data_IF_374615297365
#
_entry.id   IF_374615297365
#
_cell.length_a   1.000
_cell.length_b   1.000
_cell.length_c   1.000
_cell.angle_alpha   90.00
_cell.angle_beta   90.00
_cell.angle_gamma   90.00
#
_symmetry.space_group_name_H-M   'P 1'
#
loop_
_entity.id
_entity.type
_entity.pdbx_description
1 polymer ?
#
# COMPACT_ATOMS: atom_id res chain seq x y z
N UNK A 1 -21.89 -16.25 -35.12
CA UNK A 1 -21.98 -17.61 -33.98
C UNK A 1 -21.03 -17.27 -33.29
N UNK A 2 -20.99 -16.96 -32.00
CA UNK A 2 -19.87 -16.94 -31.22
C UNK A 2 -19.67 -18.50 -30.79
N UNK A 3 -18.26 -18.48 -31.04
CA UNK A 3 -17.57 -19.70 -31.14
C UNK A 3 -17.13 -20.61 -29.41
N UNK A 4 -17.99 -21.54 -29.20
CA UNK A 4 -17.94 -22.20 -28.24
C UNK A 4 -16.22 -22.70 -27.73
N UNK A 5 -15.35 -21.23 -26.97
CA UNK A 5 -13.93 -21.77 -26.31
C UNK A 5 -14.31 -22.84 -25.41
N UNK A 6 -13.97 -24.09 -25.22
CA UNK A 6 -14.04 -25.04 -24.30
C UNK A 6 -13.49 -24.69 -23.05
N UNK A 7 -13.29 -23.11 -21.96
CA UNK A 7 -12.83 -23.48 -20.85
C UNK A 7 -13.80 -23.39 -19.62
N UNK A 8 -13.41 -24.44 -19.40
CA UNK A 8 -14.50 -24.99 -17.65
C UNK A 8 -14.49 -24.09 -16.16
N UNK A 9 -13.34 -23.15 -16.37
CA UNK A 9 -13.30 -21.99 -15.62
C UNK A 9 -14.05 -20.78 -15.94
N UNK A 10 -14.23 -20.74 -17.00
CA UNK A 10 -15.15 -19.16 -17.17
C UNK A 10 -16.44 -19.52 -16.36
N UNK A 11 -16.81 -18.53 -15.30
CA UNK A 11 -17.90 -17.74 -14.00
C UNK A 11 -18.73 -17.31 -15.06
N UNK A 12 -19.45 -18.20 -15.83
CA UNK A 12 -21.14 -17.86 -16.92
C UNK A 12 -20.64 -16.29 -17.38
N UNK A 13 -20.32 -16.05 -18.62
CA UNK A 13 -20.62 -15.20 -19.15
C UNK A 13 -22.22 -15.17 -19.99
N UNK A 14 -22.62 -14.14 -19.27
CA UNK A 14 -24.27 -13.98 -19.60
C UNK A 14 -24.52 -12.94 -20.18
N UNK A 15 -25.18 -13.24 -22.02
CA UNK A 15 -25.32 -12.64 -22.57
C UNK A 15 -26.51 -12.35 -23.40
N UNK A 16 -27.12 -11.30 -22.90
CA UNK A 16 -28.89 -10.33 -23.39
C UNK A 16 -29.10 -10.30 -24.62
N UNK A 17 -29.79 -10.54 -25.46
CA UNK A 17 -30.38 -10.15 -26.74
C UNK A 17 -31.11 -8.81 -26.60
N UNK A 18 -30.97 -7.69 -27.25
CA UNK A 18 -31.94 -6.73 -27.63
C UNK A 18 -32.48 -7.07 -28.12
N UNK A 19 -33.74 -5.70 -28.21
CA UNK A 19 -35.07 -6.01 -29.29
C UNK A 19 -34.63 -5.88 -30.60
N UNK A 20 -33.58 -4.91 -30.91
CA UNK A 20 -32.84 -5.16 -32.03
C UNK A 20 -32.08 -6.22 -32.95
N UNK A 21 -32.45 -7.27 -32.01
CA UNK A 21 -31.49 -8.67 -32.19
C UNK A 21 -30.23 -8.84 -32.19
N UNK A 22 -29.63 -7.79 -31.67
CA UNK A 22 -27.68 -7.75 -31.00
C UNK A 22 -27.67 -8.19 -30.41
N UNK A 23 -26.74 -8.86 -29.82
CA UNK A 23 -25.82 -9.38 -28.47
C UNK A 23 -25.08 -8.39 -27.75
N UNK A 24 -26.08 -7.94 -26.99
CA UNK A 24 -25.15 -7.44 -25.62
C UNK A 24 -25.11 -7.29 -24.24
N UNK A 25 -23.70 -7.04 -23.47
CA UNK A 25 -23.19 -7.66 -22.63
C UNK A 25 -24.30 -6.27 -21.59
N UNK A 26 -24.36 -7.26 -20.25
CA UNK A 26 -25.17 -6.15 -19.44
C UNK A 26 -24.66 -5.56 -18.66
N UNK A 27 -25.27 -4.70 -19.04
CA UNK A 27 -24.32 -3.18 -18.11
C UNK A 27 -24.25 -3.60 -16.73
N UNK A 28 -23.23 -3.41 -15.92
CA UNK A 28 -23.42 -3.11 -14.78
C UNK A 28 -24.31 -2.92 -14.07
N UNK A 29 -24.91 -2.91 -13.20
CA UNK A 29 -26.00 -2.05 -12.74
C UNK A 29 -24.95 -1.02 -11.54
N UNK A 30 -24.79 0.08 -11.84
CA UNK A 30 -23.60 1.19 -10.53
C UNK A 30 -24.63 1.61 -9.49
N UNK A 31 -23.95 0.58 -8.94
CA UNK A 31 -24.51 0.28 -7.17
C UNK A 31 -23.31 0.57 -6.69
N UNK A 32 -22.98 2.08 -6.11
CA UNK A 32 -22.04 2.39 -4.80
C UNK A 32 -20.69 2.42 -5.80
N UNK A 33 -19.86 3.61 -5.94
CA UNK A 33 -18.66 4.16 -5.61
C UNK A 33 -18.15 3.76 -4.63
N UNK A 34 -18.16 2.39 -3.83
CA UNK A 34 -17.98 2.84 -2.38
C UNK A 34 -17.52 1.31 -2.05
N UNK A 35 -16.94 0.10 -2.29
CA UNK A 35 -16.84 -1.11 -1.71
C UNK A 35 -15.73 -1.88 -2.58
N UNK A 36 -15.79 -1.90 -3.94
CA UNK A 36 -15.33 -3.42 -4.34
C UNK A 36 -14.52 -2.85 -5.86
N UNK A 37 -13.57 -2.56 -6.56
CA UNK A 37 -12.78 -2.40 -7.10
C UNK A 37 -12.12 -3.74 -6.81
N UNK A 38 -12.49 -5.01 -6.88
CA UNK A 38 -11.75 -6.18 -6.81
C UNK A 38 -10.84 -6.93 -7.09
N UNK A 39 -10.04 -6.30 -7.71
CA UNK A 39 -8.48 -6.43 -8.09
C UNK A 39 -7.68 -5.45 -8.02
N UNK A 40 -8.03 -4.78 -6.84
CA UNK A 40 -6.97 -3.91 -6.52
C UNK A 40 -5.73 -3.86 -5.62
N UNK A 41 -4.41 -3.92 -5.67
CA UNK A 41 -3.19 -4.53 -5.86
C UNK A 41 -3.31 -3.35 -4.49
N UNK A 42 -2.59 -3.87 -3.47
CA UNK A 42 -2.23 -3.37 -2.01
C UNK A 42 -1.63 -1.76 -2.69
N UNK A 43 -1.07 -1.51 -3.37
CA UNK A 43 -0.51 -0.35 -3.77
C UNK A 43 -1.57 0.53 -4.59
N UNK A 44 -2.05 0.09 -5.12
CA UNK A 44 -4.14 0.62 -5.12
C UNK A 44 -4.50 0.86 -4.25
N UNK A 45 -4.69 0.37 -3.23
CA UNK A 45 -5.49 0.87 -1.84
C UNK A 45 -4.64 1.85 -1.02
N UNK A 46 -3.03 1.35 -0.71
CA UNK A 46 -2.76 2.38 -0.33
C UNK A 46 -2.30 4.01 -1.56
N UNK A 47 -2.66 3.94 -2.49
CA UNK A 47 -2.57 5.26 -3.17
C UNK A 47 -3.95 6.10 -3.39
N UNK A 48 -5.18 4.83 -2.94
CA UNK A 48 -6.09 5.52 -2.85
C UNK A 48 -6.98 5.79 -1.71
N UNK A 49 -5.80 5.61 -0.27
CA UNK A 49 -6.27 6.40 0.63
C UNK A 49 -5.50 7.98 0.92
N UNK A 50 -5.63 8.34 -0.27
CA UNK A 50 -5.07 9.82 -0.11
C UNK A 50 -4.29 10.52 0.45
N UNK A 51 -3.16 9.92 1.13
CA UNK A 51 -2.45 9.34 2.48
C UNK A 51 -1.69 10.53 2.40
N UNK A 52 -0.90 11.34 1.29
CA UNK A 52 -0.47 12.44 1.18
C UNK A 52 -1.07 14.05 2.22
N UNK A 53 -2.58 13.88 1.90
CA UNK A 53 -3.33 14.59 2.16
C UNK A 53 -4.09 14.05 3.43
N UNK A 54 -4.05 12.61 3.82
CA UNK A 54 -4.79 12.61 5.22
C UNK A 54 -3.35 12.38 6.00
N UNK A 55 -2.34 12.50 5.70
CA UNK A 55 -1.21 12.37 6.89
C UNK A 55 -0.84 14.11 7.57
N UNK A 56 -1.65 14.33 6.56
CA UNK A 56 -1.49 16.36 7.14
C UNK A 56 -2.35 16.52 8.36
N UNK A 57 -3.45 15.29 8.24
CA UNK A 57 -4.43 15.69 9.12
C UNK A 57 -4.34 15.25 10.72
N UNK A 58 -3.87 15.61 11.88
CA UNK A 58 -3.65 14.68 12.72
C UNK A 58 -4.52 14.05 13.80
N UNK A 59 -5.89 13.94 12.96
CA UNK A 59 -7.33 12.85 13.65
C UNK A 59 -6.51 11.31 12.54
N UNK A 60 -6.27 11.65 11.34
CA UNK A 60 -6.22 10.56 10.46
C UNK A 60 -4.38 10.03 10.61
N UNK A 61 -3.45 10.82 11.09
CA UNK A 61 -2.48 10.47 11.29
C UNK A 61 -2.03 9.08 12.12
N UNK A 62 -2.98 9.35 13.33
CA UNK A 62 -2.70 7.91 14.40
C UNK A 62 -3.61 6.66 13.31
N UNK A 63 -4.55 6.78 12.59
CA UNK A 63 -4.46 5.26 12.22
C UNK A 63 -3.64 5.14 11.04
N UNK A 64 -3.66 6.17 10.42
CA UNK A 64 -2.18 5.81 9.09
C UNK A 64 -0.84 5.41 9.96
N UNK A 65 -0.86 5.51 10.57
CA UNK A 65 0.53 4.79 11.66
C UNK A 65 0.12 3.22 12.30
N UNK A 66 -0.82 3.31 12.49
CA UNK A 66 -1.58 1.56 12.74
C UNK A 66 -1.13 1.13 11.40
N UNK A 67 -2.20 1.40 10.79
CA UNK A 67 -1.70 0.42 9.65
C UNK A 67 -0.52 0.39 9.04
N UNK A 68 0.54 1.47 9.05
CA UNK A 68 2.20 1.28 8.70
C UNK A 68 2.40 0.48 9.78
N UNK A 69 2.26 0.36 10.94
CA UNK A 69 2.47 -0.70 12.12
C UNK A 69 2.62 -2.06 11.46
N UNK A 70 1.28 -2.07 10.98
CA UNK A 70 0.65 -4.13 10.76
C UNK A 70 1.57 -4.31 9.71
N UNK A 71 1.76 -3.06 8.63
CA UNK A 71 2.33 -3.42 7.37
C UNK A 71 3.75 -3.99 7.45
N UNK A 72 4.60 -3.14 8.20
CA UNK A 72 5.98 -3.46 8.64
C UNK A 72 6.21 -4.60 9.55
N UNK A 73 5.26 -5.19 10.58
CA UNK A 73 5.31 -6.43 11.14
C UNK A 73 5.05 -7.52 10.51
N UNK A 74 3.82 -7.58 9.69
CA UNK A 74 3.06 -8.72 9.26
C UNK A 74 3.31 -8.80 7.87
N UNK A 75 3.31 -7.95 7.28
CA UNK A 75 3.17 -7.87 5.41
C UNK A 75 4.31 -7.82 4.57
N UNK A 76 5.44 -6.77 5.34
CA UNK A 76 6.62 -6.39 4.35
C UNK A 76 7.12 -6.69 3.54
N UNK A 77 7.27 -8.30 3.75
CA UNK A 77 7.80 -9.24 2.76
C UNK A 77 6.64 -9.59 1.60
N UNK A 78 5.63 -9.83 1.74
CA UNK A 78 4.17 -10.21 1.07
C UNK A 78 4.02 -8.79 0.21
N UNK A 79 4.67 -7.84 0.68
CA UNK A 79 4.27 -6.56 -0.62
C UNK A 79 5.25 -6.80 -1.35
N UNK A 80 4.71 -6.65 -2.89
CA UNK A 80 5.20 -6.25 -4.15
C UNK A 80 6.38 -4.76 -3.43
N UNK A 81 7.61 -5.14 -4.90
CA UNK A 81 8.34 -3.95 -4.17
C UNK A 81 7.39 -1.97 -4.98
N UNK A 82 6.70 -2.01 -5.66
CA UNK A 82 5.86 -0.77 -5.80
C UNK A 82 5.31 -0.56 -4.26
N UNK A 83 4.45 -1.68 -3.48
CA UNK A 83 3.80 -1.38 -2.19
C UNK A 83 4.33 -0.76 -1.03
N UNK A 84 5.78 -1.77 -1.26
CA UNK A 84 6.96 -1.16 -0.07
C UNK A 84 7.70 0.21 -0.64
N UNK A 85 7.85 0.63 -1.53
CA UNK A 85 8.13 1.85 -2.30
C UNK A 85 6.89 3.13 -1.58
N UNK A 86 5.56 2.59 -1.75
CA UNK A 86 4.70 4.14 -1.36
C UNK A 86 5.05 3.55 0.10
N UNK A 87 4.91 2.59 1.00
CA UNK A 87 4.96 2.54 2.54
C UNK A 87 5.98 3.29 2.79
N UNK A 88 7.03 3.10 2.40
CA UNK A 88 8.26 4.28 2.72
C UNK A 88 8.54 5.47 2.41
N UNK A 89 7.37 5.69 1.09
CA UNK A 89 7.06 7.27 1.44
C UNK A 89 6.18 7.84 1.82
N UNK A 90 5.12 6.77 2.47
CA UNK A 90 4.56 7.04 3.08
C UNK A 90 4.97 7.45 4.83
N UNK A 91 5.94 6.89 5.30
CA UNK A 91 6.92 6.87 6.72
C UNK A 91 7.34 8.11 6.24
N UNK A 92 8.37 8.72 5.38
CA UNK A 92 8.91 9.40 4.88
C UNK A 92 8.06 10.76 5.32
N UNK A 93 6.71 11.20 5.16
CA UNK A 93 5.96 11.85 4.75
C UNK A 93 5.25 12.33 6.47
N UNK A 94 5.21 10.90 6.98
CA UNK A 94 4.70 10.90 8.53
C UNK A 94 5.87 11.60 9.40
N UNK A 95 7.09 11.17 9.31
CA UNK A 95 8.25 12.12 9.52
C UNK A 95 8.15 13.20 9.44
N UNK A 96 8.37 13.61 8.45
CA UNK A 96 8.31 15.49 7.67
C UNK A 96 6.81 16.27 8.60
N UNK A 97 5.67 15.28 8.33
CA UNK A 97 4.54 15.69 9.27
C UNK A 97 4.83 16.45 10.65
N UNK A 98 5.52 15.32 11.14
CA UNK A 98 5.96 15.18 12.70
C UNK A 98 6.55 16.32 13.15
N UNK A 99 7.63 16.15 12.39
CA UNK A 99 8.77 17.44 12.61
C UNK A 99 8.20 18.85 12.41
N UNK A 100 7.42 18.89 11.75
CA UNK A 100 6.46 20.19 11.39
C UNK A 100 5.56 20.60 12.18
N UNK A 101 4.64 19.50 12.88
CA UNK A 101 3.82 19.93 13.88
C UNK A 101 4.49 19.72 15.05
N UNK A 102 5.53 18.84 15.40
CA UNK A 102 5.79 19.11 16.80
C UNK A 102 5.19 17.83 17.77
N UNK A 103 4.41 17.46 16.93
CA UNK A 103 3.40 15.98 17.60
C UNK A 103 3.96 14.71 17.43
N UNK A 104 3.47 14.04 17.93
CA UNK A 104 3.51 12.09 16.86
C UNK A 104 5.00 12.05 17.10
N UNK A 105 6.18 12.46 17.74
CA UNK A 105 7.37 11.94 17.41
C UNK A 105 7.77 10.75 18.02
N UNK A 106 7.45 10.54 19.57
CA UNK A 106 7.62 8.99 19.90
C UNK A 106 7.15 8.14 18.89
N UNK A 107 5.80 8.29 18.77
CA UNK A 107 5.18 7.50 17.65
C UNK A 107 5.78 7.08 16.60
N UNK A 108 6.73 7.87 15.88
CA UNK A 108 7.40 8.09 14.89
C UNK A 108 8.32 7.02 14.85
N UNK A 109 9.41 7.64 16.10
CA UNK A 109 10.59 6.74 16.71
C UNK A 109 10.28 5.27 16.74
N UNK A 110 9.38 4.92 17.30
CA UNK A 110 8.48 3.55 17.69
C UNK A 110 8.21 3.39 15.80
N UNK A 111 7.66 3.79 15.09
CA UNK A 111 7.78 2.80 13.94
C UNK A 111 9.45 2.68 13.51
N UNK A 112 9.86 4.11 13.11
CA UNK A 112 11.27 3.77 12.77
C UNK A 112 12.04 2.74 12.81
N UNK A 113 12.26 2.50 14.73
CA UNK A 113 12.93 1.64 14.97
C UNK A 113 12.29 -0.29 14.83
N UNK A 114 10.75 -0.42 14.68
CA UNK A 114 9.84 -1.38 14.03
C UNK A 114 10.40 -1.55 12.80
N UNK A 115 10.71 -0.55 11.97
CA UNK A 115 10.91 -0.72 10.54
C UNK A 115 12.05 -1.26 10.23
N UNK A 116 13.09 -0.73 11.31
CA UNK A 116 14.72 -1.36 11.44
C UNK A 116 14.66 -2.42 11.77
N UNK A 117 13.62 -3.14 12.68
CA UNK A 117 14.18 -4.33 13.25
C UNK A 117 13.26 -5.30 11.67
N UNK A 118 11.93 -5.08 11.49
CA UNK A 118 11.90 -6.00 10.85
C UNK A 118 12.86 -5.88 8.78
N UNK A 119 13.36 -5.05 8.88
CA UNK A 119 14.85 -5.16 8.05
C UNK A 119 15.85 -6.13 8.37
N UNK A 120 16.39 -5.73 9.48
CA UNK A 120 17.13 -6.84 10.64
C UNK A 120 16.81 -8.07 10.36
N UNK A 121 15.82 -8.61 11.30
CA UNK A 121 15.21 -9.37 10.61
C UNK A 121 15.01 -10.36 9.27
N UNK A 122 15.20 -9.47 8.37
CA UNK A 122 15.44 -10.52 6.76
C UNK A 122 16.69 -10.61 6.73
N UNK A 123 17.76 -10.00 7.65
CA UNK A 123 19.18 -10.58 7.43
C UNK A 123 19.63 -12.04 7.82
N UNK A 124 20.17 -12.92 6.82
CA UNK A 124 20.81 -11.97 4.93
C UNK A 124 20.12 -12.76 4.47
N UNK A 125 18.77 -13.05 4.58
CA UNK A 125 17.88 -13.71 3.19
C UNK A 125 17.35 -12.47 2.33
N UNK A 126 18.11 -11.63 2.27
CA UNK A 126 17.26 -10.33 1.38
C UNK A 126 16.32 -10.70 0.52
N UNK A 127 16.29 -11.99 0.07
CA UNK A 127 15.13 -12.70 -1.23
C UNK A 127 13.99 -11.91 -1.02
N UNK A 128 13.25 -11.99 0.08
CA UNK A 128 12.12 -11.67 0.22
C UNK A 128 11.84 -9.86 0.40
N UNK A 129 12.18 -8.97 0.51
CA UNK A 129 12.24 -7.64 0.58
C UNK A 129 12.92 -7.34 -0.96
N UNK A 130 13.05 -8.45 -2.24
CA UNK A 130 13.40 -7.69 -3.18
C UNK A 130 15.09 -7.66 -3.37
N UNK A 131 15.30 -7.11 -4.72
CA UNK A 131 16.22 -6.90 -5.32
C UNK A 131 18.07 -6.29 -4.35
N UNK A 132 18.59 -6.48 -4.56
CA UNK A 132 19.37 -5.86 -3.55
C UNK A 132 19.98 -4.50 -3.56
N UNK A 133 19.58 -3.91 -5.17
CA UNK A 133 19.06 -2.71 -5.23
C UNK A 133 17.88 -2.37 -4.70
N UNK A 134 17.24 -2.82 -4.56
CA UNK A 134 15.47 -2.25 -3.23
C UNK A 134 16.20 -2.02 -2.21
N UNK A 135 16.64 -3.14 -1.47
CA UNK A 135 17.42 -3.47 0.10
C UNK A 135 17.89 -2.33 0.21
N UNK A 136 19.23 -1.78 -0.54
CA UNK A 136 19.85 -1.04 -0.39
C UNK A 136 18.96 0.43 -0.47
N UNK A 137 18.52 0.81 -0.85
CA UNK A 137 17.20 2.14 -0.79
C UNK A 137 16.71 1.99 0.20
N UNK A 138 16.10 1.06 0.59
CA UNK A 138 15.57 0.21 1.98
C UNK A 138 16.35 1.26 3.59
N UNK A 139 17.75 0.73 3.46
CA UNK A 139 18.64 1.15 4.00
C UNK A 139 19.14 2.59 4.00
N UNK A 140 19.04 3.08 2.98
CA UNK A 140 19.10 4.52 2.72
C UNK A 140 18.32 5.52 3.46
N UNK A 141 17.18 4.64 2.96
CA UNK A 141 15.87 5.59 3.50
C UNK A 141 15.52 5.58 5.20
N UNK A 142 16.13 4.21 5.44
CA UNK A 142 15.84 4.18 7.14
C UNK A 142 16.98 5.01 7.81
N UNK A 143 18.26 5.08 7.33
CA UNK A 143 19.07 6.43 8.02
C UNK A 143 18.86 7.59 7.56
N UNK A 144 18.50 8.13 6.38
CA UNK A 144 17.65 9.26 6.50
C UNK A 144 16.95 9.78 7.57
N UNK A 145 15.83 8.80 7.41
CA UNK A 145 14.77 8.90 8.62
C UNK A 145 15.52 8.74 9.79
N UNK A 146 15.90 8.08 10.64
CA UNK A 146 17.27 7.94 11.59
C UNK A 146 17.38 9.42 11.68
N UNK A 147 18.16 9.89 10.84
CA UNK A 147 19.29 11.01 11.45
C UNK A 147 18.17 12.50 11.14
N UNK A 148 17.17 12.38 10.43
CA UNK A 148 15.69 13.60 10.49
C UNK A 148 15.56 13.63 12.32
N UNK A 149 15.09 12.42 12.91
CA UNK A 149 14.81 11.96 13.96
C UNK A 149 15.72 12.35 14.92
N UNK A 150 16.82 12.30 14.96
CA UNK A 150 17.92 12.83 15.94
C UNK A 150 18.06 14.02 16.18
N UNK A 151 18.08 14.96 15.37
CA UNK A 151 17.35 16.15 15.33
C UNK A 151 16.75 17.24 16.20
N UNK A 152 15.57 16.22 16.83
CA UNK A 152 14.53 16.46 17.75
C UNK A 152 15.13 16.15 19.11
N UNK A 153 15.18 17.23 19.61
CA UNK A 153 15.41 17.05 21.29
C UNK A 153 14.19 16.65 21.92
#
# INVERSE_FOLDING_TARGET
MPFMGRDWRANGEQWTKTEIGSWQRPKPISLSNSLINLNASLSDILNALDIVNSVSNIRRFNYVAKVVQILLKEKLSELSGNAQRCLFQIIERMIDTALKTGDNIPLMQRIVTQFHNSIEAAYPFYYYIGSSQLWQQHIEKLTHMKEKMKHIR
#
